data_IF_601511874522
#
_entry.id   IF_601511874522
#
_cell.length_a   1.000
_cell.length_b   1.000
_cell.length_c   1.000
_cell.angle_alpha   90.00
_cell.angle_beta   90.00
_cell.angle_gamma   90.00
#
_symmetry.space_group_name_H-M   'P 1'
#
loop_
_entity.id
_entity.type
_entity.pdbx_description
1 polymer ?
#
# COMPACT_ATOMS: atom_id res chain seq x y z
N UNK A 1 19.55 -18.85 -38.07
CA UNK A 1 19.75 -18.78 -36.72
C UNK A 1 19.30 -17.87 -35.50
N UNK A 2 19.90 -16.89 -36.51
CA UNK A 2 19.74 -15.16 -36.15
C UNK A 2 18.46 -15.00 -35.64
N UNK A 3 18.05 -15.47 -36.76
CA UNK A 3 16.04 -14.68 -36.59
C UNK A 3 15.40 -15.19 -35.04
N UNK A 4 15.33 -16.37 -34.64
CA UNK A 4 15.09 -17.55 -33.22
C UNK A 4 15.80 -16.46 -31.90
N UNK A 5 16.71 -16.04 -32.28
CA UNK A 5 16.89 -15.28 -30.78
C UNK A 5 15.66 -14.14 -30.52
N UNK A 6 15.95 -13.64 -32.22
CA UNK A 6 15.21 -11.94 -31.62
C UNK A 6 13.32 -12.28 -31.03
N UNK A 7 12.99 -13.33 -31.11
CA UNK A 7 11.54 -14.01 -31.08
C UNK A 7 11.66 -14.37 -29.77
N UNK A 8 12.70 -14.74 -29.32
CA UNK A 8 12.79 -14.83 -27.50
C UNK A 8 13.08 -13.79 -26.85
N UNK A 9 13.56 -12.73 -27.33
CA UNK A 9 13.66 -11.52 -26.73
C UNK A 9 12.58 -10.66 -27.05
N UNK A 10 11.82 -10.42 -27.77
CA UNK A 10 10.60 -9.81 -28.04
C UNK A 10 9.36 -10.40 -27.23
N UNK A 11 8.95 -11.44 -27.07
CA UNK A 11 8.22 -12.56 -26.11
C UNK A 11 8.34 -11.98 -24.71
N UNK A 12 9.82 -12.09 -24.02
CA UNK A 12 10.43 -11.90 -22.83
C UNK A 12 9.62 -10.12 -22.30
N UNK A 13 9.35 -9.34 -23.25
CA UNK A 13 9.39 -8.35 -22.93
C UNK A 13 7.98 -7.58 -22.75
N UNK A 14 7.11 -8.71 -23.01
CA UNK A 14 5.76 -8.44 -23.11
C UNK A 14 5.10 -8.39 -21.62
N UNK A 15 5.93 -9.04 -20.42
CA UNK A 15 5.92 -9.82 -19.42
C UNK A 15 5.50 -8.50 -18.28
N UNK A 16 6.22 -7.41 -18.47
CA UNK A 16 6.86 -6.44 -17.32
C UNK A 16 5.63 -5.82 -16.13
N UNK A 17 4.26 -5.23 -17.28
CA UNK A 17 2.82 -4.60 -17.03
C UNK A 17 2.28 -5.19 -16.84
N UNK A 18 1.90 -6.63 -16.41
CA UNK A 18 0.24 -6.69 -15.71
C UNK A 18 0.16 -5.95 -14.34
N UNK A 19 -0.40 -4.36 -15.35
CA UNK A 19 -1.18 -3.92 -13.79
C UNK A 19 -2.14 -4.63 -12.90
N UNK A 20 -2.00 -5.52 -12.53
CA UNK A 20 -3.24 -6.17 -11.65
C UNK A 20 -3.64 -5.29 -10.64
N UNK A 21 -5.31 -5.32 -11.22
CA UNK A 21 -5.78 -4.55 -10.01
C UNK A 21 -5.65 -4.81 -9.02
N UNK A 22 -4.89 -3.73 -8.23
CA UNK A 22 -4.55 -3.98 -6.33
C UNK A 22 -5.54 -4.82 -5.92
N UNK A 23 -5.25 -6.49 -5.64
CA UNK A 23 -6.02 -7.04 -4.88
C UNK A 23 -5.62 -6.54 -3.41
N UNK A 24 -6.87 -6.70 -2.61
CA UNK A 24 -7.31 -6.42 -1.33
C UNK A 24 -7.20 -7.53 -0.16
N UNK A 25 -6.44 -7.71 0.28
CA UNK A 25 -5.94 -8.95 1.32
C UNK A 25 -6.55 -8.75 2.82
N UNK A 26 -7.19 -9.38 3.86
CA UNK A 26 -7.27 -9.03 5.40
C UNK A 26 -5.98 -8.82 5.70
N UNK A 27 -5.63 -7.35 6.69
CA UNK A 27 -4.38 -7.04 7.20
C UNK A 27 -3.94 -8.32 8.18
N UNK A 28 -2.43 -8.23 7.97
CA UNK A 28 -1.78 -9.29 8.87
C UNK A 28 -1.73 -8.44 10.18
N UNK A 29 -0.69 -8.88 11.22
CA UNK A 29 -0.85 -8.20 12.26
C UNK A 29 0.35 -7.29 12.43
N UNK A 30 1.42 -7.85 11.45
CA UNK A 30 2.62 -7.03 10.79
C UNK A 30 2.14 -5.73 10.14
N UNK A 31 1.41 -5.92 9.18
CA UNK A 31 0.33 -4.70 8.67
C UNK A 31 -0.16 -3.86 9.56
N UNK A 32 -0.84 -3.59 10.66
CA UNK A 32 -1.28 -3.18 11.74
C UNK A 32 -0.01 -2.73 12.26
N UNK A 33 1.13 -3.48 12.73
CA UNK A 33 2.02 -2.79 13.38
C UNK A 33 2.89 -1.71 12.27
N UNK A 34 2.60 -1.62 10.84
CA UNK A 34 3.38 -1.03 10.33
C UNK A 34 2.64 0.40 10.19
N UNK A 35 1.54 0.21 10.22
CA UNK A 35 0.15 1.69 10.49
C UNK A 35 0.27 2.29 11.54
N UNK A 36 0.68 1.40 12.57
CA UNK A 36 1.28 2.21 13.92
C UNK A 36 2.05 2.67 14.37
N UNK A 37 3.14 2.00 13.92
CA UNK A 37 4.68 2.89 13.64
C UNK A 37 4.89 4.28 12.60
N UNK A 38 3.80 4.37 11.95
CA UNK A 38 4.15 5.18 10.57
C UNK A 38 3.51 6.64 11.14
N UNK A 39 4.64 7.63 10.74
CA UNK A 39 4.61 8.73 10.80
C UNK A 39 3.55 9.24 10.09
N UNK A 40 3.09 10.68 10.89
CA UNK A 40 2.31 11.48 9.97
C UNK A 40 2.54 13.05 10.15
N UNK A 41 2.45 13.78 9.15
CA UNK A 41 2.62 15.12 9.37
C UNK A 41 1.06 16.06 9.62
N UNK A 42 -0.03 15.18 9.01
CA UNK A 42 -1.16 15.68 9.59
C UNK A 42 -1.59 15.08 11.22
N UNK A 43 -1.97 16.64 11.83
CA UNK A 43 -2.50 16.50 12.70
C UNK A 43 -3.91 15.71 13.36
N UNK A 44 -3.76 15.05 14.13
CA UNK A 44 -4.64 14.36 14.70
C UNK A 44 -5.23 12.74 13.94
N UNK A 45 -4.89 12.41 13.41
CA UNK A 45 -4.62 11.81 12.43
C UNK A 45 -4.58 10.38 12.93
N UNK A 46 -3.07 10.18 13.56
CA UNK A 46 -2.42 9.07 14.64
C UNK A 46 -3.76 8.88 15.51
N UNK A 47 -4.35 9.87 16.26
CA UNK A 47 -5.58 9.35 17.05
C UNK A 47 -6.74 8.75 16.43
N UNK A 48 -7.18 9.03 15.05
CA UNK A 48 -8.30 8.51 14.74
C UNK A 48 -7.84 7.22 14.40
N UNK A 49 -6.25 7.40 13.94
CA UNK A 49 -6.20 5.45 13.46
C UNK A 49 -6.16 4.88 14.65
N UNK A 50 -5.25 5.43 15.93
CA UNK A 50 -5.88 3.96 17.26
C UNK A 50 -6.71 4.25 17.59
N UNK A 51 -7.52 5.13 17.66
CA UNK A 51 -8.96 5.22 18.37
C UNK A 51 -10.24 4.55 17.70
N UNK A 52 -10.04 4.89 16.53
CA UNK A 52 -11.23 4.36 15.24
C UNK A 52 -10.66 3.49 14.79
N UNK A 53 -9.70 3.18 13.98
CA UNK A 53 -9.34 2.46 12.98
C UNK A 53 -8.97 1.23 13.55
N UNK A 54 -7.49 0.98 14.20
CA UNK A 54 -6.85 -0.33 14.97
C UNK A 54 -7.70 -0.92 16.00
N UNK A 55 -9.25 -0.75 16.20
CA UNK A 55 -10.15 -1.96 17.23
C UNK A 55 -10.44 -2.58 15.95
N UNK A 56 -10.71 -2.13 14.82
CA UNK A 56 -11.66 -2.91 13.34
C UNK A 56 -10.65 -3.50 12.58
N UNK A 57 -9.69 -4.20 13.41
CA UNK A 57 -8.53 -5.06 12.52
C UNK A 57 -9.21 -5.82 12.15
N UNK A 58 -10.19 -6.60 12.36
CA UNK A 58 -10.93 -7.71 11.57
C UNK A 58 -11.64 -6.93 10.30
N UNK A 59 -12.09 -5.83 9.82
CA UNK A 59 -12.29 -5.29 8.83
C UNK A 59 -11.09 -4.52 8.28
N UNK A 60 -9.95 -4.88 8.61
CA UNK A 60 -9.16 -4.22 7.52
C UNK A 60 -8.37 -5.35 6.49
N UNK A 61 -8.51 -4.38 5.41
CA UNK A 61 -7.91 -4.50 4.24
C UNK A 61 -6.84 -3.89 3.85
N UNK A 62 -5.58 -4.81 3.56
CA UNK A 62 -4.60 -4.18 2.30
C UNK A 62 -4.81 -4.83 0.88
N UNK A 63 -3.86 -3.60 0.56
CA UNK A 63 -3.48 -3.95 -1.19
C UNK A 63 -1.77 -3.52 -1.01
N UNK A 64 -0.87 -4.23 -1.33
CA UNK A 64 0.69 -4.41 -1.13
C UNK A 64 1.01 -4.61 -2.65
N UNK A 65 1.99 -3.25 -3.17
CA UNK A 65 3.30 -3.56 -4.10
C UNK A 65 4.34 -4.29 -3.63
N UNK A 66 3.71 -6.02 -3.92
CA UNK A 66 4.90 -6.38 -3.46
C UNK A 66 5.43 -7.17 -4.77
N UNK A 67 5.93 -5.97 -5.42
CA UNK A 67 7.49 -6.13 -6.55
C UNK A 67 8.56 -5.88 -5.45
N UNK A 68 9.42 -7.20 -5.34
CA UNK A 68 10.52 -7.25 -4.84
C UNK A 68 11.08 -5.92 -5.98
N UNK A 69 11.94 -5.18 -5.56
CA UNK A 69 12.43 -3.97 -6.14
C UNK A 69 14.03 -4.33 -5.80
N UNK A 70 14.85 -4.33 -6.78
CA UNK A 70 16.29 -4.38 -6.43
C UNK A 70 17.33 -3.75 -5.68
N UNK A 71 17.99 -4.05 -4.70
CA UNK A 71 18.40 -2.83 -4.06
C UNK A 71 19.42 -1.76 -5.14
N UNK A 72 18.61 -0.60 -5.11
CA UNK A 72 19.51 0.23 -6.18
C UNK A 72 19.94 1.65 -5.31
N UNK A 73 21.90 2.24 -5.44
CA UNK A 73 21.60 2.58 -4.19
C UNK A 73 21.77 4.06 -4.81
N UNK A 74 20.94 5.03 -3.97
CA UNK A 74 20.58 6.63 -4.10
C UNK A 74 19.16 6.86 -4.59
N UNK A 75 18.54 6.03 -4.71
CA UNK A 75 17.26 5.75 -5.63
C UNK A 75 16.52 5.35 -4.55
N UNK A 76 15.02 6.34 -4.56
CA UNK A 76 13.86 5.62 -3.86
C UNK A 76 13.36 4.92 -4.22
N UNK A 77 12.67 4.27 -3.91
CA UNK A 77 11.76 3.01 -4.37
C UNK A 77 10.36 3.23 -3.50
N UNK A 78 9.97 3.54 -4.44
CA UNK A 78 8.16 4.14 -3.92
C UNK A 78 7.51 2.72 -3.63
N UNK A 79 7.12 2.34 -2.64
CA UNK A 79 6.21 1.38 -2.38
C UNK A 79 4.80 1.68 -1.08
N UNK A 80 3.44 1.67 -2.04
CA UNK A 80 2.49 2.31 -1.25
C UNK A 80 1.42 1.38 -0.75
N UNK A 81 1.46 0.97 0.52
CA UNK A 81 0.63 0.00 1.07
C UNK A 81 -0.70 0.81 1.24
N UNK A 82 -1.76 0.61 1.01
CA UNK A 82 -2.77 1.04 0.90
C UNK A 82 -4.12 0.11 1.08
N UNK A 83 -4.43 0.72 2.51
CA UNK A 83 -4.87 0.14 4.04
C UNK A 83 -6.72 0.78 3.92
N UNK A 84 -7.40 -0.90 3.97
CA UNK A 84 -9.16 -0.20 3.77
C UNK A 84 -9.78 -0.51 5.13
N UNK A 85 -10.80 0.26 5.80
CA UNK A 85 -11.08 0.17 6.85
C UNK A 85 -12.57 -0.11 6.74
N UNK A 86 -13.05 -1.14 6.40
CA UNK A 86 -14.96 -0.78 6.27
C UNK A 86 -15.69 -0.39 7.66
N UNK A 87 -16.63 0.72 7.61
CA UNK A 87 -17.17 0.98 8.10
C UNK A 87 -18.44 0.89 8.62
N UNK A 88 -19.16 0.24 9.24
CA UNK A 88 -20.89 -0.29 8.86
C UNK A 88 -21.20 -1.60 8.08
N UNK A 89 -22.43 -1.33 7.71
CA UNK A 89 -22.77 -2.42 6.56
C UNK A 89 -23.18 -1.76 5.36
N UNK A 90 -23.01 -0.43 5.30
CA UNK A 90 -23.45 0.48 3.72
C UNK A 90 -22.29 0.33 2.89
N UNK A 91 -20.82 0.47 3.54
CA UNK A 91 -19.84 0.09 2.09
C UNK A 91 -19.08 1.62 2.41
N UNK A 92 -19.14 2.33 3.48
CA UNK A 92 -18.23 3.36 4.29
C UNK A 92 -16.97 2.94 4.36
N UNK A 93 -15.74 3.47 4.00
CA UNK A 93 -14.80 3.15 4.31
C UNK A 93 -13.76 4.25 4.40
N UNK A 94 -12.21 3.94 5.34
CA UNK A 94 -11.25 4.56 5.66
C UNK A 94 -10.43 4.09 4.56
N UNK A 95 -9.65 5.06 3.53
CA UNK A 95 -8.81 4.64 2.99
C UNK A 95 -7.20 5.19 3.59
N UNK A 96 -6.12 4.62 3.46
CA UNK A 96 -4.77 5.01 4.36
C UNK A 96 -3.86 4.45 3.15
N UNK A 97 -3.37 5.50 2.55
CA UNK A 97 -1.96 5.12 1.83
C UNK A 97 -0.92 5.36 2.75
N UNK A 98 -0.26 4.30 2.89
CA UNK A 98 1.70 4.58 3.69
C UNK A 98 2.52 4.15 2.57
N UNK A 99 3.41 4.98 2.69
CA UNK A 99 4.65 4.64 1.93
C UNK A 99 5.53 4.33 2.23
N UNK A 100 5.98 3.21 2.37
CA UNK A 100 7.28 1.90 3.01
C UNK A 100 8.52 2.67 2.22
N UNK A 101 8.58 3.53 1.28
CA UNK A 101 9.72 3.25 0.58
C UNK A 101 11.26 3.36 1.24
N UNK A 102 11.95 2.86 0.89
CA UNK A 102 13.46 2.83 1.47
C UNK A 102 14.37 3.07 0.66
N UNK A 103 15.23 3.85 1.32
CA UNK A 103 16.35 4.59 0.77
C UNK A 103 17.69 3.36 0.39
N UNK A 104 17.74 2.75 -0.46
CA UNK A 104 19.07 1.30 -0.59
C UNK A 104 20.65 2.59 -1.03
N UNK A 105 21.00 2.67 0.53
CA UNK A 105 22.23 1.82 0.58
C UNK A 105 22.96 2.20 1.56
N UNK A 106 23.18 1.21 2.47
CA UNK A 106 23.12 1.09 4.10
C UNK A 106 23.53 2.60 4.53
N UNK A 107 22.43 3.21 5.13
CA UNK A 107 22.53 3.86 6.13
C UNK A 107 21.50 3.12 7.51
N UNK A 108 22.56 1.76 7.94
CA UNK A 108 21.87 1.00 9.16
C UNK A 108 21.06 1.63 10.02
N UNK A 109 21.41 3.07 10.67
CA UNK A 109 21.29 4.34 11.54
C UNK A 109 19.74 4.34 10.99
N UNK A 110 19.66 4.20 9.97
CA UNK A 110 17.65 5.54 9.48
C UNK A 110 17.04 4.00 9.65
N UNK A 111 16.77 4.02 10.87
CA UNK A 111 14.92 3.46 10.61
C UNK A 111 13.99 3.87 10.06
N UNK A 112 13.88 3.48 8.95
CA UNK A 112 13.14 3.81 8.12
C UNK A 112 11.31 3.81 8.62
N UNK A 113 11.16 5.10 8.91
CA UNK A 113 9.65 5.31 9.62
C UNK A 113 8.62 5.24 8.63
N UNK A 114 7.82 4.67 8.03
CA UNK A 114 6.94 4.53 7.16
C UNK A 114 5.79 5.86 7.47
N UNK A 115 5.72 6.28 6.20
CA UNK A 115 4.77 7.99 6.06
C UNK A 115 3.43 7.95 5.67
N UNK A 116 2.51 8.14 6.63
CA UNK A 116 1.14 8.49 5.87
C UNK A 116 1.16 9.16 4.50
N UNK A 117 0.73 8.96 3.94
CA UNK A 117 0.89 10.06 2.26
C UNK A 117 -0.59 10.51 2.31
N UNK A 118 -1.69 9.43 2.63
CA UNK A 118 -3.11 10.02 2.15
C UNK A 118 -3.37 9.22 3.03
N UNK A 119 -5.04 10.03 3.62
CA UNK A 119 -6.23 9.53 4.56
C UNK A 119 -7.94 10.33 3.80
N UNK A 120 -8.21 9.13 3.34
CA UNK A 120 -9.37 9.44 2.60
C UNK A 120 -10.43 8.67 3.27
N UNK A 121 -12.19 8.98 3.57
CA UNK A 121 -13.01 9.01 4.34
C UNK A 121 -13.82 8.75 2.24
N UNK A 122 -14.15 7.47 2.46
CA UNK A 122 -15.10 7.27 1.20
C UNK A 122 -16.31 6.76 1.83
N UNK A 123 -17.71 8.31 1.24
CA UNK A 123 -18.73 7.98 2.11
C UNK A 123 -19.40 6.50 1.23
N UNK A 124 -20.44 5.81 1.30
CA UNK A 124 -21.48 4.85 0.89
C UNK A 124 -22.37 5.38 -0.21
N UNK A 125 -21.94 4.92 -1.98
CA UNK A 125 -22.31 5.48 -2.91
C UNK A 125 -24.50 5.17 -2.37
N UNK A 126 -24.85 6.18 -1.71
CA UNK A 126 -26.31 5.78 -1.75
C UNK A 126 -26.93 5.68 -2.89
N UNK A 127 -27.11 4.79 -3.64
CA UNK A 127 -28.14 4.44 -4.69
C UNK A 127 -29.51 5.28 -4.28
N UNK A 128 -29.39 5.96 -5.50
CA UNK A 128 -30.94 6.53 -5.36
C UNK A 128 -31.64 5.59 -5.86
N UNK A 129 -32.89 5.26 -4.59
CA UNK A 129 -34.16 4.34 -4.62
C UNK A 129 -34.07 3.65 -6.12
N UNK A 130 -33.73 2.35 -6.55
CA UNK A 130 -34.56 1.64 -7.72
C UNK A 130 -36.00 2.22 -7.60
#
# INVERSE_FOLDING_TARGET
>A
MKTFSLIIIALASNLVFAYENPRFESCSSQDIKTLETAHTRFGGIKNLIREELLPMESRCLISKPRMIHPAVCGIRITQIDTFQFLVGRNGARYEVKIDSSYTSCQDLSALIVPEIREFKFIDPKILPNM
#
